data_IF_645702548385
#
_entry.id   IF_645702548385
#
_cell.length_a   1.000
_cell.length_b   1.000
_cell.length_c   1.000
_cell.angle_alpha   90.00
_cell.angle_beta   90.00
_cell.angle_gamma   90.00
#
_symmetry.space_group_name_H-M   'P 1'
#
loop_
_entity.id
_entity.type
_entity.pdbx_description
1 polymer ?
#
# COMPACT_ATOMS: atom_id res chain seq x y z
N UNK A 1 9.62 17.87 22.53
CA UNK A 1 8.85 16.71 21.94
C UNK A 1 9.09 16.31 21.13
N UNK A 2 9.59 14.92 21.93
CA UNK A 2 9.86 13.72 20.56
C UNK A 2 8.98 12.94 20.37
N UNK A 3 8.86 13.81 18.89
CA UNK A 3 8.35 12.66 17.49
C UNK A 3 9.23 12.10 17.47
N UNK A 4 9.84 11.03 17.59
CA UNK A 4 10.63 9.47 17.41
C UNK A 4 9.34 8.66 17.65
N UNK A 5 8.16 9.10 17.21
CA UNK A 5 6.83 8.20 17.34
C UNK A 5 7.46 7.18 16.07
N UNK A 6 7.66 5.98 16.88
CA UNK A 6 8.15 4.72 16.37
C UNK A 6 7.43 4.73 14.93
N UNK A 7 8.30 4.85 13.97
CA UNK A 7 7.35 4.63 12.62
C UNK A 7 7.50 2.93 12.62
N UNK A 8 6.13 2.06 12.80
CA UNK A 8 5.92 0.77 13.02
C UNK A 8 6.46 0.39 11.48
N UNK A 9 6.95 -0.55 11.42
CA UNK A 9 7.22 -1.34 10.36
C UNK A 9 6.40 -2.34 9.90
N UNK A 10 5.56 -2.62 8.94
CA UNK A 10 4.85 -3.95 8.77
C UNK A 10 5.37 -4.93 8.32
N UNK A 11 5.03 -5.87 9.10
CA UNK A 11 5.33 -7.71 8.42
C UNK A 11 4.59 -7.99 7.51
N UNK A 12 5.06 -8.63 6.81
CA UNK A 12 4.71 -9.36 5.95
C UNK A 12 3.08 -9.67 5.86
N UNK A 13 2.86 -10.36 6.90
CA UNK A 13 1.29 -10.79 7.29
C UNK A 13 0.67 -9.91 7.75
N UNK A 14 0.92 -8.98 8.36
CA UNK A 14 -0.16 -7.75 8.65
C UNK A 14 -0.09 -7.07 7.36
N UNK A 15 1.02 -6.57 6.18
CA UNK A 15 0.20 -5.92 5.02
C UNK A 15 -0.54 -7.03 3.89
N UNK A 16 -0.39 -8.53 3.92
CA UNK A 16 -1.18 -9.29 3.34
C UNK A 16 -2.83 -9.17 3.39
N UNK A 17 -2.91 -8.90 5.39
CA UNK A 17 -4.35 -8.61 5.70
C UNK A 17 -5.06 -7.34 5.21
N UNK A 18 -3.61 -6.19 4.93
CA UNK A 18 -4.45 -4.88 4.83
C UNK A 18 -4.10 -4.25 3.25
N UNK A 19 -3.49 -5.51 2.34
CA UNK A 19 -3.70 -5.54 0.91
C UNK A 19 -5.21 -5.27 0.74
N UNK A 20 -5.99 -5.90 1.20
CA UNK A 20 -7.23 -6.09 0.52
C UNK A 20 -8.27 -4.55 0.67
N UNK A 21 -8.01 -4.30 1.88
CA UNK A 21 -8.83 -2.56 2.32
C UNK A 21 -7.64 -1.73 1.53
N UNK A 22 -6.78 -1.59 1.00
CA UNK A 22 -5.99 -1.10 0.11
C UNK A 22 -6.45 -0.87 -1.38
N UNK A 23 -7.04 -2.52 -1.51
CA UNK A 23 -7.73 -2.17 -3.03
C UNK A 23 -8.95 -2.21 -3.10
N UNK A 24 -9.69 -2.19 -1.87
CA UNK A 24 -11.37 -1.54 -1.61
C UNK A 24 -11.00 0.03 -1.92
N UNK A 25 -10.11 0.57 -1.00
CA UNK A 25 -10.01 1.86 -1.09
C UNK A 25 -9.43 2.69 -2.51
N UNK A 26 -8.92 1.68 -3.39
CA UNK A 26 -8.08 1.66 -4.47
C UNK A 26 -9.56 1.51 -5.77
N UNK A 27 -10.09 0.75 -5.29
CA UNK A 27 -11.41 0.66 -6.46
C UNK A 27 -11.95 1.74 -5.98
N UNK A 28 -12.69 2.57 -4.71
CA UNK A 28 -13.37 3.99 -4.20
C UNK A 28 -13.11 4.30 -4.67
N UNK A 29 -11.67 4.62 -4.73
CA UNK A 29 -10.81 6.30 -5.31
C UNK A 29 -10.12 6.44 -6.15
N UNK A 30 -9.76 7.06 -7.36
CA UNK A 30 -9.16 7.18 -8.38
C UNK A 30 -7.93 7.58 -8.09
N UNK A 31 -8.14 8.90 -7.08
CA UNK A 31 -6.75 9.42 -6.36
C UNK A 31 -5.85 8.45 -5.53
N UNK A 32 -6.54 7.75 -4.77
CA UNK A 32 -5.77 6.73 -3.93
C UNK A 32 -5.30 5.51 -4.88
N UNK A 33 -6.15 5.08 -6.10
CA UNK A 33 -5.44 4.20 -6.77
C UNK A 33 -4.04 4.39 -7.62
N UNK A 34 -4.09 5.57 -7.83
CA UNK A 34 -3.01 6.41 -8.64
C UNK A 34 -1.96 6.72 -7.62
N UNK A 35 -2.18 6.71 -6.46
CA UNK A 35 -0.95 7.09 -5.15
C UNK A 35 -0.72 5.71 -5.15
N UNK A 36 -1.30 4.36 -4.94
CA UNK A 36 -1.18 3.28 -5.07
C UNK A 36 0.23 2.73 -5.81
N UNK A 37 -0.02 3.75 -7.56
CA UNK A 37 0.76 2.82 -8.53
C UNK A 37 2.21 4.13 -8.27
N UNK A 38 1.82 5.51 -7.81
CA UNK A 38 3.18 6.02 -7.58
C UNK A 38 4.17 6.14 -6.59
N UNK A 39 3.93 5.82 -5.35
CA UNK A 39 3.92 5.68 -4.22
C UNK A 39 3.06 4.61 -3.25
N UNK A 40 3.85 3.64 -3.70
CA UNK A 40 3.24 2.11 -2.84
C UNK A 40 3.36 2.27 -1.31
N UNK A 41 4.43 2.90 -1.09
CA UNK A 41 4.53 3.01 0.68
C UNK A 41 4.18 4.20 1.51
N UNK A 42 3.32 5.38 0.91
CA UNK A 42 2.35 6.17 1.08
C UNK A 42 1.08 5.85 1.13
N UNK A 43 0.14 4.53 0.23
CA UNK A 43 -0.62 3.81 0.16
C UNK A 43 -0.66 3.02 1.47
N UNK A 44 0.30 2.29 1.10
CA UNK A 44 0.27 1.56 3.09
C UNK A 44 -0.04 2.40 3.88
N UNK A 45 0.99 3.30 4.37
CA UNK A 45 0.90 3.74 5.15
C UNK A 45 -0.31 4.48 5.56
N UNK A 46 -1.28 5.22 4.69
CA UNK A 46 -2.36 5.63 4.59
C UNK A 46 -3.43 4.88 5.35
N UNK A 47 -3.47 3.51 5.19
CA UNK A 47 -4.44 2.31 5.17
C UNK A 47 -4.00 2.13 6.65
N UNK A 48 -2.85 1.50 7.07
CA UNK A 48 -2.54 0.79 7.85
C UNK A 48 -1.28 1.71 8.75
N UNK A 49 -1.28 2.97 8.91
CA UNK A 49 -0.51 3.79 9.39
C UNK A 49 1.16 2.93 9.46
N UNK A 50 1.34 2.24 9.27
CA UNK A 50 2.76 2.07 8.78
C UNK A 50 3.66 2.01 7.90
N UNK A 51 4.96 1.85 7.82
CA UNK A 51 5.82 2.20 6.54
C UNK A 51 6.11 0.63 6.01
N UNK A 52 6.60 0.50 5.31
CA UNK A 52 7.26 -1.00 4.63
C UNK A 52 8.52 -1.03 4.92
N UNK A 53 8.92 -2.39 5.27
CA UNK A 53 10.48 -2.66 5.52
C UNK A 53 11.46 -2.30 4.63
N UNK A 54 12.48 -1.69 5.31
CA UNK A 54 13.48 -0.81 4.46
C UNK A 54 13.98 -2.19 3.29
N UNK A 55 14.09 -1.77 1.94
CA UNK A 55 14.58 -2.97 0.75
C UNK A 55 13.36 -3.41 0.23
N UNK A 56 11.68 -3.09 1.04
CA UNK A 56 10.60 -4.00 0.65
C UNK A 56 10.40 -3.14 -0.94
N UNK A 57 10.67 -4.27 -2.12
CA UNK A 57 9.69 -3.85 -3.61
C UNK A 57 8.82 -4.37 -3.25
N UNK A 58 7.69 -3.04 -2.96
CA UNK A 58 6.04 -3.11 -3.52
C UNK A 58 5.92 -2.48 -4.40
N UNK A 59 5.26 -3.26 -5.67
CA UNK A 59 4.80 -2.49 -6.54
C UNK A 59 2.93 -2.67 -7.03
N UNK A 60 2.29 -1.98 -7.14
CA UNK A 60 0.77 -2.16 -7.19
C UNK A 60 1.07 -2.17 -9.10
N UNK A 61 0.34 -3.58 -9.41
CA UNK A 61 0.04 -3.35 -10.80
C UNK A 61 -1.32 -3.26 -10.99
N UNK A 62 -1.81 -2.77 -12.30
CA UNK A 62 -3.17 -2.29 -12.50
C UNK A 62 -3.30 -3.46 -13.44
N UNK A 63 -3.90 -4.82 -13.08
CA UNK A 63 -4.62 -5.88 -13.46
C UNK A 63 -5.13 -5.19 -14.79
N UNK A 64 -5.09 -4.52 -15.78
CA UNK A 64 -5.98 -4.42 -16.83
C UNK A 64 -4.99 -4.99 -18.07
N UNK A 65 -4.47 -6.03 -17.64
CA UNK A 65 -4.08 -7.43 -18.44
C UNK A 65 -5.66 -8.03 -18.57
N UNK A 66 -6.75 -8.14 -19.22
CA UNK A 66 -7.33 -8.79 -19.79
C UNK A 66 -6.33 -9.11 -20.83
N UNK A 67 -5.88 -10.26 -20.29
CA UNK A 67 -5.29 -11.00 -21.61
C UNK A 67 -6.35 -11.79 -22.43
N UNK A 68 -7.45 -11.12 -23.14
CA UNK A 68 -7.92 -11.81 -24.16
C UNK A 68 -7.49 -12.39 -24.88
N UNK A 69 -7.09 -13.69 -24.74
CA UNK A 69 -6.74 -15.10 -25.76
C UNK A 69 -7.82 -14.80 -26.45
#
# INVERSE_FOLDING_TARGET
>A
MNLDSQVQIIDEDELKKALPDIFKRAQASDEFRQLCLESPEKAVFEVTGKRLPDGANLSFSNDDQASGA
#
